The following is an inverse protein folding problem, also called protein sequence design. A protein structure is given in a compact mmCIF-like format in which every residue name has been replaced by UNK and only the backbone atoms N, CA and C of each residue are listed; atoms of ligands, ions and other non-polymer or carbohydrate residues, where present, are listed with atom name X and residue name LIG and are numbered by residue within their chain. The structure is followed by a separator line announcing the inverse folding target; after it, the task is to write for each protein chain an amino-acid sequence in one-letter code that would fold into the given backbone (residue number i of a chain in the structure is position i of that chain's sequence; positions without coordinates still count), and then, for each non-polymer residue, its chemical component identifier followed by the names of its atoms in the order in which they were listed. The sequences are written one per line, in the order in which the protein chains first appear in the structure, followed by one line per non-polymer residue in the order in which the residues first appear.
data_IF_068790639720
#
_entry.id   IF_068790639720
#
_cell.length_a   1.000
_cell.length_b   1.000
_cell.length_c   1.000
_cell.angle_alpha   90.00
_cell.angle_beta   90.00
_cell.angle_gamma   90.00
#
_symmetry.space_group_name_H-M   'P 1'
#
loop_
_entity.id
_entity.type
_entity.pdbx_description
1 polymer ?
#
# COMPACT_ATOMS: atom_id res chain seq x y z
N UNK A 1 19.62 -15.85 33.77
CA UNK A 1 19.86 -14.72 33.10
C UNK A 1 19.15 -14.90 31.21
N UNK A 2 17.68 -14.73 31.24
CA UNK A 2 17.39 -14.97 29.97
C UNK A 2 17.22 -13.29 29.49
N UNK A 3 17.97 -13.23 28.27
CA UNK A 3 17.81 -11.89 27.71
C UNK A 3 16.93 -12.26 26.35
N UNK A 4 15.97 -11.01 26.82
CA UNK A 4 14.55 -10.91 26.20
C UNK A 4 15.23 -10.92 24.45
N UNK A 5 14.34 -11.97 23.90
CA UNK A 5 14.57 -11.97 22.45
C UNK A 5 12.92 -10.73 22.00
N UNK A 6 13.54 -9.64 22.06
CA UNK A 6 12.93 -9.09 21.41
C UNK A 6 13.17 -8.52 20.38
N UNK A 7 11.97 -9.43 19.62
CA UNK A 7 11.95 -9.48 17.64
C UNK A 7 11.67 -8.00 17.71
N UNK A 8 12.96 -6.96 17.17
CA UNK A 8 11.98 -6.32 16.59
C UNK A 8 11.36 -6.53 15.41
N UNK A 9 10.35 -5.73 15.02
CA UNK A 9 9.40 -6.39 14.49
C UNK A 9 9.69 -5.76 13.27
N UNK A 10 10.08 -5.78 12.24
CA UNK A 10 10.67 -5.47 10.72
C UNK A 10 9.59 -4.14 10.51
N UNK A 11 9.92 -3.12 10.34
CA UNK A 11 9.49 -1.91 10.13
C UNK A 11 8.38 -2.37 8.75
N UNK A 12 6.86 -2.06 9.05
CA UNK A 12 5.80 -2.03 7.38
C UNK A 12 6.41 -1.21 7.27
N UNK A 13 6.15 -1.61 5.63
CA UNK A 13 6.32 0.17 4.63
C UNK A 13 4.87 -0.44 3.82
N UNK A 14 4.65 0.90 3.71
CA UNK A 14 3.27 1.08 2.78
C UNK A 14 3.35 1.77 1.67
N UNK A 15 3.71 1.36 0.37
CA UNK A 15 4.09 2.30 -1.20
C UNK A 15 2.16 1.97 -1.20
N UNK A 16 2.19 3.32 -1.83
CA UNK A 16 1.14 3.94 -2.75
C UNK A 16 1.58 4.19 -4.02
N UNK A 17 0.44 4.13 -5.20
CA UNK A 17 0.11 4.87 -6.30
C UNK A 17 -1.18 5.07 -6.75
N UNK A 18 -1.46 6.41 -7.35
CA UNK A 18 -2.74 6.92 -7.94
C UNK A 18 -2.26 7.34 -9.53
N UNK A 19 -2.72 6.91 -10.27
CA UNK A 19 -3.03 7.00 -11.77
C UNK A 19 -3.70 7.49 -12.51
N UNK A 20 -3.87 8.44 -13.19
CA UNK A 20 -4.84 8.86 -14.25
C UNK A 20 -4.29 8.95 -15.37
N UNK A 21 -5.27 9.16 -16.26
CA UNK A 21 -4.99 8.92 -18.33
C UNK A 21 -3.58 9.82 -18.17
N UNK A 22 -3.14 10.83 -17.83
CA UNK A 22 -2.08 11.73 -18.19
C UNK A 22 -0.69 12.01 -17.05
N UNK A 23 -1.59 11.16 -15.54
CA UNK A 23 -1.03 11.65 -14.17
C UNK A 23 -0.43 10.60 -13.29
N UNK A 24 0.14 10.67 -12.55
CA UNK A 24 0.81 9.62 -10.77
C UNK A 24 1.47 10.30 -10.36
N UNK A 25 0.75 9.97 -9.05
CA UNK A 25 1.14 10.20 -7.89
C UNK A 25 2.03 8.74 -7.20
N UNK A 26 3.08 9.00 -6.45
CA UNK A 26 3.38 7.72 -5.68
C UNK A 26 4.19 8.50 -4.27
N UNK A 27 4.17 7.63 -3.37
CA UNK A 27 4.48 7.79 -2.06
C UNK A 27 4.94 6.10 -1.30
N UNK A 28 6.02 6.86 -0.06
CA UNK A 28 6.11 5.23 0.95
C UNK A 28 6.07 6.01 2.06
N UNK A 29 5.10 5.30 3.20
CA UNK A 29 5.20 5.69 4.50
C UNK A 29 5.52 4.53 5.03
N UNK A 30 5.38 4.68 6.42
CA UNK A 30 5.34 3.78 7.72
C UNK A 30 4.41 3.38 8.33
N UNK A 31 3.40 3.92 7.69
CA UNK A 31 2.21 4.25 8.21
C UNK A 31 0.68 4.33 7.83
N UNK A 32 0.04 3.05 7.54
CA UNK A 32 -1.44 2.56 6.17
C UNK A 32 -1.87 3.86 6.41
N UNK A 33 -2.34 4.27 7.56
CA UNK A 33 -3.73 5.05 7.27
C UNK A 33 -2.71 6.36 6.94
N UNK A 34 -1.33 6.87 6.82
CA UNK A 34 -1.29 7.87 6.60
C UNK A 34 -1.08 7.49 4.96
N UNK A 35 -0.64 6.09 4.02
CA UNK A 35 -0.86 5.66 3.10
C UNK A 35 -2.22 6.19 2.44
N UNK A 36 -3.54 5.46 3.05
CA UNK A 36 -4.76 5.71 2.80
C UNK A 36 -5.41 6.98 2.67
N UNK A 37 -4.63 8.01 3.54
CA UNK A 37 -4.76 9.44 3.41
C UNK A 37 -4.79 10.08 2.56
N UNK A 38 -3.21 9.97 1.90
CA UNK A 38 -2.63 10.44 0.95
C UNK A 38 -3.51 10.04 -0.48
N UNK A 39 -3.78 8.73 -0.41
CA UNK A 39 -4.27 8.11 -1.92
C UNK A 39 -6.07 8.65 -1.95
N UNK A 40 -6.78 9.06 -0.88
CA UNK A 40 -7.91 9.72 -0.42
C UNK A 40 -7.66 10.97 -1.07
N UNK A 41 -7.15 12.07 -0.43
CA UNK A 41 -6.50 13.23 -1.49
C UNK A 41 -6.43 13.31 -2.34
N UNK A 42 -5.43 12.50 -3.12
CA UNK A 42 -5.47 12.58 -4.37
C UNK A 42 -6.12 12.34 -5.56
N UNK A 43 -6.77 11.08 -4.81
CA UNK A 43 -7.73 11.10 -6.02
C UNK A 43 -9.12 11.90 -5.79
N UNK A 44 -9.53 12.41 -4.89
CA UNK A 44 -10.23 13.82 -4.75
C UNK A 44 -9.66 15.08 -5.63
N UNK A 45 -8.84 15.03 -5.89
CA UNK A 45 -8.15 16.12 -6.49
C UNK A 45 -7.62 16.05 -7.89
N UNK A 46 -7.76 14.77 -8.49
CA UNK A 46 -7.36 14.60 -10.17
C UNK A 46 -8.54 14.36 -10.50
N UNK A 47 -9.82 14.06 -9.90
CA UNK A 47 -11.38 13.90 -10.51
C UNK A 47 -11.36 12.03 -11.10
N UNK A 48 -12.65 12.33 -11.61
CA UNK A 48 -13.22 11.26 -12.47
C UNK A 48 -11.70 10.40 -13.08
N UNK A 49 -11.82 8.91 -13.24
CA UNK A 49 -10.89 7.88 -13.81
C UNK A 49 -9.86 7.38 -13.28
N UNK A 50 -9.68 8.59 -11.97
CA UNK A 50 -8.35 7.76 -11.32
C UNK A 50 -8.33 6.64 -10.30
N UNK A 51 -7.80 6.01 -10.44
CA UNK A 51 -7.18 4.65 -9.60
C UNK A 51 -6.45 4.66 -8.97
N UNK A 52 -6.34 4.14 -7.57
CA UNK A 52 -4.70 3.73 -6.74
C UNK A 52 -4.81 2.25 -6.09
N UNK A 53 -3.94 2.33 -5.73
CA UNK A 53 -3.23 0.77 -4.91
C UNK A 53 -2.14 1.13 -3.84
N UNK A 54 -2.64 0.74 -2.67
CA UNK A 54 -2.07 0.83 -1.67
C UNK A 54 -1.06 -0.72 -1.64
N UNK A 55 0.32 -0.65 -1.27
CA UNK A 55 0.63 -2.29 -1.44
C UNK A 55 1.87 -2.45 0.30
N UNK A 56 1.82 -3.47 0.59
CA UNK A 56 2.83 -3.55 1.64
C UNK A 56 4.08 -3.83 1.17
N UNK A 57 4.91 -3.81 1.49
CA UNK A 57 6.29 -3.54 1.00
C UNK A 57 7.26 -3.87 2.11
N UNK A 58 8.66 -4.37 1.29
CA UNK A 58 9.36 -4.54 2.39
C UNK A 58 10.92 -3.84 1.88
N UNK A 59 11.85 -3.75 2.41
CA UNK A 59 13.46 -3.63 1.81
C UNK A 59 13.51 -4.48 1.59
N UNK A 60 14.65 -5.07 -0.05
CA UNK A 60 15.48 -6.21 -0.48
C UNK A 60 16.17 -6.51 0.94
N UNK A 61 16.32 -7.65 1.36
CA UNK A 61 17.19 -8.21 2.27
C UNK A 61 18.90 -8.16 1.87
N UNK A 62 19.08 -8.30 0.90
CA UNK A 62 20.35 -8.55 0.25
C UNK A 62 20.57 -6.79 -0.45
N UNK A 63 20.28 -5.77 0.41
CA UNK A 63 20.81 -4.27 0.41
C UNK A 63 20.47 -3.80 -0.92
N UNK A 64 19.76 -4.50 -1.85
CA UNK A 64 19.68 -3.53 -3.15
C UNK A 64 18.06 -2.76 -2.80
N UNK A 65 18.17 -1.19 -3.26
CA UNK A 65 17.89 -0.36 -3.40
C UNK A 65 16.52 -0.64 -4.46
N UNK A 66 15.34 -1.70 -3.31
CA UNK A 66 14.02 -2.10 -4.55
C UNK A 66 13.14 -2.13 -3.13
N UNK A 67 12.01 -1.92 -3.08
CA UNK A 67 10.99 -2.20 -2.21
C UNK A 67 10.20 -3.93 -3.55
N UNK A 68 10.32 -4.67 -2.12
CA UNK A 68 9.53 -6.18 -2.51
C UNK A 68 8.26 -5.82 -2.11
N UNK A 69 6.82 -5.96 -2.78
CA UNK A 69 5.99 -6.27 -2.71
C UNK A 69 5.56 -7.51 -1.51
N UNK A 70 4.91 -7.41 -0.59
CA UNK A 70 4.54 -8.62 0.34
C UNK A 70 3.09 -8.69 -0.07
N UNK A 71 2.23 -8.12 -0.66
CA UNK A 71 0.72 -8.04 -0.57
C UNK A 71 0.43 -6.16 -1.16
N UNK A 72 -0.96 -6.84 -1.78
CA UNK A 72 -2.08 -5.38 -1.91
C UNK A 72 -3.09 -5.23 -0.63
N UNK A 73 -3.04 -4.04 -0.10
CA UNK A 73 -3.21 -3.81 0.92
C UNK A 73 -5.05 -3.32 0.83
N UNK A 74 -5.16 -2.66 -0.77
CA UNK A 74 -6.12 -1.92 -0.86
C UNK A 74 -6.11 -1.28 -2.40
N UNK A 75 -6.98 -1.54 -2.84
CA UNK A 75 -7.27 -0.64 -4.22
C UNK A 75 -8.11 0.67 -4.07
N UNK A 76 -8.17 1.40 -4.62
CA UNK A 76 -9.04 2.77 -4.47
C UNK A 76 -9.39 3.34 -6.16
N UNK A 77 -10.76 3.90 -6.08
CA UNK A 77 -11.08 4.54 -7.22
C UNK A 77 -12.07 5.95 -7.04
N UNK A 78 -12.47 6.54 -7.80
CA UNK A 78 -13.01 7.90 -7.27
C UNK A 78 -14.57 7.25 -8.29
N UNK A 79 -15.61 7.22 -7.48
CA UNK A 79 -16.98 6.85 -8.10
C UNK A 79 -17.67 8.05 -8.80
N UNK A 80 -17.79 8.42 -10.01
CA UNK A 80 -17.94 9.00 -11.17
C UNK A 80 -19.37 9.84 -10.79
N UNK A 81 -20.30 8.72 -10.16
CA UNK A 81 -21.66 9.07 -9.81
C UNK A 81 -22.05 9.59 -8.37
N UNK A 82 -21.08 9.03 -7.44
CA UNK A 82 -21.27 10.34 -6.44
C UNK A 82 -19.88 10.74 -6.13
N UNK A 83 -19.07 11.00 -6.50
CA UNK A 83 -17.35 11.63 -5.90
C UNK A 83 -17.02 11.24 -5.13
N UNK A 84 -17.86 10.21 -4.60
CA UNK A 84 -17.15 9.17 -3.56
C UNK A 84 -15.85 8.51 -3.35
N UNK A 85 -14.73 8.22 -2.73
CA UNK A 85 -13.67 7.44 -2.86
C UNK A 85 -14.41 6.46 -2.43
N UNK A 86 -14.02 5.35 -3.13
CA UNK A 86 -14.87 3.63 -3.04
C UNK A 86 -12.97 3.21 -2.78
N UNK A 87 -13.21 2.19 -1.96
CA UNK A 87 -12.08 1.30 -1.45
C UNK A 87 -12.49 -0.55 -1.66
N UNK A 88 -11.90 -1.09 -2.31
CA UNK A 88 -11.80 -2.48 -2.66
C UNK A 88 -10.66 -2.81 -1.12
N UNK A 89 -10.55 -3.57 -0.35
CA UNK A 89 -9.65 -4.41 0.43
C UNK A 89 -8.63 -5.58 -0.47
N UNK A 90 -7.72 -5.42 -0.66
CA UNK A 90 -6.67 -6.46 -1.29
C UNK A 90 -6.69 -7.45 -0.37
N UNK A 91 -6.76 -8.27 -1.12
CA UNK A 91 -6.45 -9.51 -0.41
C UNK A 91 -4.85 -9.77 -0.40
N UNK A 92 -5.07 -9.56 0.99
CA UNK A 92 -3.22 -9.68 1.85
C UNK A 92 -3.23 -11.58 1.48
N UNK A 93 -2.76 -12.20 0.51
CA UNK A 93 -2.96 -13.52 0.36
C UNK A 93 -2.77 -14.06 1.61
N UNK A 94 -3.36 -14.63 2.50
CA UNK A 94 -2.76 -15.22 3.62
C UNK A 94 -2.47 -16.33 3.00
N UNK A 95 -0.92 -16.67 2.90
CA UNK A 95 0.14 -17.34 2.25
C UNK A 95 -0.30 -18.58 2.81
N UNK A 96 -0.74 -19.80 1.81
CA UNK A 96 -0.98 -21.15 1.98
C UNK A 96 0.42 -21.69 2.19
N UNK A 97 0.90 -21.70 3.64
CA UNK A 97 2.21 -22.60 3.52
C UNK A 97 2.04 -23.45 3.04
N UNK A 98 2.64 -24.23 2.02
CA UNK A 98 2.64 -25.21 1.65
C UNK A 98 3.68 -25.51 2.21
N UNK A 99 3.67 -26.49 3.32
CA UNK A 99 4.66 -27.33 4.13
C UNK A 99 4.56 -28.69 3.04
N UNK A 100 5.94 -28.43 2.69
CA UNK A 100 6.95 -30.19 1.83
C UNK A 100 6.44 -31.33 2.56
#
# INVERSE_FOLDING_TARGET
MNPLSGRRRAPEIFAWDVRAEDAGWAGVTSDRNVAMQHVHRVLRDIGPGGWATVRHVALDPLGRVRYITLGTVAEAWLDDRTGAVVWRDGSLGRGKINRA
#
